data_IF_482719740234
#
_entry.id   IF_482719740234
#
_cell.length_a   1.000
_cell.length_b   1.000
_cell.length_c   1.000
_cell.angle_alpha   90.00
_cell.angle_beta   90.00
_cell.angle_gamma   90.00
#
_symmetry.space_group_name_H-M   'P 1'
#
loop_
_entity.id
_entity.type
_entity.pdbx_description
1 polymer ?
#
# COMPACT_ATOMS: atom_id res chain seq x y z
N UNK A 1 3.64 12.88 -6.22
CA UNK A 1 2.55 11.91 -5.68
C UNK A 1 2.45 10.79 -5.04
N UNK A 2 2.19 10.72 -3.93
CA UNK A 2 2.65 9.55 -3.16
C UNK A 2 1.44 9.08 -2.44
N UNK A 3 1.46 7.88 -2.39
CA UNK A 3 0.50 7.02 -2.17
C UNK A 3 1.06 5.78 -0.91
N UNK A 4 0.12 5.82 0.36
CA UNK A 4 0.57 4.96 1.23
C UNK A 4 0.08 3.43 0.82
N UNK A 5 0.97 2.74 1.05
CA UNK A 5 0.89 1.24 1.29
C UNK A 5 1.02 0.36 2.22
N UNK A 6 -0.93 -0.43 2.60
CA UNK A 6 -0.50 -0.95 4.03
C UNK A 6 -0.66 -2.56 3.81
N UNK A 7 0.56 -3.07 4.27
CA UNK A 7 0.78 -4.85 4.57
C UNK A 7 -0.82 -5.02 5.21
N UNK A 8 -1.46 -6.33 4.92
CA UNK A 8 -2.29 -6.57 6.00
C UNK A 8 -2.19 -7.84 6.14
N UNK A 9 -2.46 -8.29 7.15
CA UNK A 9 -2.40 -9.64 8.02
C UNK A 9 -3.50 -10.57 7.16
N UNK A 10 -3.07 -11.68 6.76
CA UNK A 10 -3.79 -12.75 6.39
C UNK A 10 -4.90 -13.27 7.37
N UNK A 11 -4.57 -13.55 8.29
CA UNK A 11 -5.27 -14.00 10.09
C UNK A 11 -6.41 -12.78 9.95
N UNK A 12 -5.84 -11.96 10.31
CA UNK A 12 -6.99 -10.77 10.79
C UNK A 12 -7.39 -10.14 9.53
N UNK A 13 -6.47 -9.71 9.06
CA UNK A 13 -6.92 -8.25 7.77
C UNK A 13 -6.56 -7.62 8.30
N UNK A 14 -5.74 -7.05 9.56
CA UNK A 14 -5.29 -5.77 10.30
C UNK A 14 -4.26 -5.66 9.53
N UNK A 15 -3.59 -4.18 10.06
CA UNK A 15 -2.81 -3.57 9.47
C UNK A 15 -1.26 -4.11 9.98
N UNK A 16 -0.22 -4.56 9.55
CA UNK A 16 0.61 -4.86 9.84
C UNK A 16 2.14 -3.86 10.01
N UNK A 17 2.22 -3.26 8.63
CA UNK A 17 2.79 -1.58 8.74
C UNK A 17 2.53 -1.36 7.64
N UNK A 18 2.85 0.07 7.53
CA UNK A 18 2.37 0.85 6.17
C UNK A 18 4.03 1.26 5.58
N UNK A 19 4.23 1.59 4.42
CA UNK A 19 5.39 2.70 3.57
C UNK A 19 4.71 3.74 2.66
N UNK A 20 5.17 4.79 3.27
CA UNK A 20 4.77 5.55 1.70
C UNK A 20 5.64 5.53 0.85
N UNK A 21 5.40 5.46 -0.48
CA UNK A 21 6.32 5.29 -1.86
C UNK A 21 5.65 6.10 -2.78
N UNK A 22 6.02 6.44 -3.70
CA UNK A 22 5.72 7.61 -4.90
C UNK A 22 4.96 6.65 -6.03
N UNK A 23 4.33 7.37 -6.71
CA UNK A 23 3.33 6.21 -7.74
C UNK A 23 4.17 5.48 -8.67
N UNK A 24 5.71 5.84 -9.01
CA UNK A 24 6.48 5.23 -9.71
C UNK A 24 6.72 3.68 -9.23
N UNK A 25 6.89 3.32 -7.67
CA UNK A 25 6.77 2.47 -7.08
C UNK A 25 5.76 1.65 -6.38
N UNK A 26 4.40 2.45 -6.76
CA UNK A 26 3.51 1.20 -6.67
C UNK A 26 3.38 0.01 -7.82
N UNK A 27 3.40 0.34 -8.60
CA UNK A 27 3.51 -0.84 -9.59
C UNK A 27 4.00 -2.09 -9.22
N UNK A 28 5.59 -1.53 -8.73
CA UNK A 28 6.22 -2.77 -8.25
C UNK A 28 5.81 -3.31 -7.47
N UNK A 29 5.80 -2.77 -6.39
CA UNK A 29 4.87 -2.96 -4.77
C UNK A 29 3.54 -4.02 -5.31
N UNK A 30 3.23 -3.38 -6.21
CA UNK A 30 1.16 -4.38 -6.30
C UNK A 30 1.58 -5.81 -6.87
N UNK A 31 2.66 -5.81 -8.33
CA UNK A 31 3.22 -6.99 -8.59
C UNK A 31 4.16 -7.73 -7.88
N UNK A 32 4.60 -7.40 -6.88
CA UNK A 32 5.51 -8.43 -5.72
C UNK A 32 4.35 -9.53 -4.69
N UNK A 33 3.47 -8.09 -4.37
CA UNK A 33 2.33 -8.26 -3.29
C UNK A 33 1.66 -9.51 -4.23
N UNK A 34 1.37 -9.44 -5.33
CA UNK A 34 0.67 -10.15 -6.42
C UNK A 34 1.14 -11.48 -6.57
N UNK A 35 2.49 -11.64 -6.90
CA UNK A 35 3.23 -12.75 -6.59
C UNK A 35 3.48 -13.39 -5.59
N UNK A 36 3.74 -13.15 -4.76
CA UNK A 36 3.50 -13.63 -2.76
C UNK A 36 2.13 -13.59 -2.44
N UNK A 37 0.98 -13.35 -2.93
CA UNK A 37 0.19 -13.41 -2.44
C UNK A 37 -0.62 -12.50 -1.12
N UNK A 38 0.73 -11.66 -1.41
CA UNK A 38 0.30 -10.73 -0.29
C UNK A 38 -0.58 -9.51 -0.50
N UNK A 39 -2.00 -9.46 0.57
CA UNK A 39 -2.66 -8.37 0.80
C UNK A 39 -1.91 -6.79 1.23
N UNK A 40 -2.23 -6.23 0.33
CA UNK A 40 -2.22 -4.93 0.80
C UNK A 40 -3.67 -3.66 0.63
N UNK A 41 -3.50 -2.43 1.10
CA UNK A 41 -4.36 -1.75 1.03
C UNK A 41 -3.32 -0.40 0.53
N UNK A 42 -4.21 0.19 -1.03
CA UNK A 42 -3.28 1.16 -1.04
C UNK A 42 -3.86 2.71 -1.19
N UNK A 43 -3.91 4.11 -0.90
CA UNK A 43 -4.30 4.87 -0.56
C UNK A 43 -3.69 5.98 -0.97
N UNK A 44 -4.23 7.48 -1.92
CA UNK A 44 -3.26 8.73 -1.35
C UNK A 44 -3.03 8.99 -0.31
N UNK A 45 -1.26 8.62 -0.21
CA UNK A 45 -0.86 9.89 1.12
C UNK A 45 -1.14 11.44 1.09
N UNK A 46 -1.24 11.48 -0.01
CA UNK A 46 -1.37 13.47 -0.45
C UNK A 46 -3.07 14.15 -0.32
N UNK A 47 -3.46 13.29 0.29
CA UNK A 47 -4.45 13.13 -0.10
C UNK A 47 -5.29 14.33 0.67
N UNK A 48 -4.31 14.73 1.78
CA UNK A 48 -5.05 15.26 2.91
C UNK A 48 -5.02 16.99 2.56
N UNK A 49 -4.42 17.39 1.49
CA UNK A 49 -4.46 18.56 1.00
C UNK A 49 -5.63 19.00 0.42
N UNK A 50 -6.42 17.52 0.16
CA UNK A 50 -7.68 18.07 -0.45
C UNK A 50 -8.56 19.12 1.07
N UNK A 51 -8.46 18.54 1.71
CA UNK A 51 -9.49 19.02 3.04
C UNK A 51 -9.56 20.10 3.09
#
# INVERSE_FOLDING_TARGET
>A
LRFEIMRLDDVNGSAVDSTVVDAASVNRIVQHAANTGQRIYIRPADSTTAS
#
